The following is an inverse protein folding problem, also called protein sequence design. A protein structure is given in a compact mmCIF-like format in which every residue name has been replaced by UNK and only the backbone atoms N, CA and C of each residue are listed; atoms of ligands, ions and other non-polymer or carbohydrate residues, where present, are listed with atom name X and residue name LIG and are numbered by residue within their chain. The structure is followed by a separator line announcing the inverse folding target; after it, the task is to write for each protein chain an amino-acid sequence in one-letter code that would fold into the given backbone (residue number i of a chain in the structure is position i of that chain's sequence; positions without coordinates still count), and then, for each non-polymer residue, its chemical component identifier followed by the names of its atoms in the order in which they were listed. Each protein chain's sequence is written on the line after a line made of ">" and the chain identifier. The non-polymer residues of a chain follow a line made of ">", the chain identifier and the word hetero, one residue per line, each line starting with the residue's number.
data_IF_581201097577
#
_entry.id   IF_581201097577
#
_cell.length_a   1.000
_cell.length_b   1.000
_cell.length_c   1.000
_cell.angle_alpha   90.00
_cell.angle_beta   90.00
_cell.angle_gamma   90.00
#
_symmetry.space_group_name_H-M   'P 1'
#
loop_
_entity.id
_entity.type
_entity.pdbx_description
1 polymer ?
#
# COMPACT_ATOMS: atom_id res chain seq x y z
N UNK A 1 -1.06 1.08 -17.39
CA UNK A 1 0.00 1.72 -17.49
C UNK A 1 -0.31 3.44 -17.62
N UNK A 2 -1.00 3.44 -18.47
CA UNK A 2 -0.81 5.21 -18.69
C UNK A 2 -1.55 5.68 -17.74
N UNK A 3 -2.84 5.58 -17.47
CA UNK A 3 -3.41 6.23 -16.07
C UNK A 3 -3.10 6.17 -14.61
N UNK A 4 -2.05 4.61 -14.54
CA UNK A 4 -1.52 4.80 -13.18
C UNK A 4 -0.32 5.47 -13.23
N UNK A 5 0.62 5.48 -14.24
CA UNK A 5 1.91 6.61 -14.28
C UNK A 5 1.34 7.99 -14.29
N UNK A 6 0.11 8.46 -15.05
CA UNK A 6 -0.35 9.55 -15.14
C UNK A 6 -0.76 10.25 -13.37
N UNK A 7 -1.60 9.40 -12.30
CA UNK A 7 -1.76 9.52 -11.06
C UNK A 7 -0.07 9.32 -10.30
N UNK A 8 0.36 8.62 -10.40
CA UNK A 8 1.90 8.70 -9.72
C UNK A 8 2.83 10.45 -9.65
N UNK A 9 2.55 11.28 -9.64
CA UNK A 9 2.67 12.57 -9.88
C UNK A 9 2.22 12.81 -8.00
N UNK A 10 0.78 12.50 -8.68
CA UNK A 10 0.00 13.05 -7.55
C UNK A 10 0.52 12.47 -5.82
N UNK A 11 0.68 11.55 -5.41
CA UNK A 11 0.93 10.41 -4.49
C UNK A 11 2.25 10.59 -4.22
N UNK A 12 3.28 10.75 -5.08
CA UNK A 12 4.81 11.38 -4.97
C UNK A 12 5.10 12.90 -4.72
N UNK A 13 4.04 13.64 -4.78
CA UNK A 13 4.44 15.09 -4.26
C UNK A 13 4.46 15.39 -3.46
N UNK A 14 5.81 16.38 -3.09
CA UNK A 14 6.62 16.48 -1.66
C UNK A 14 5.31 17.89 -0.99
N UNK A 15 4.34 18.10 -1.05
CA UNK A 15 3.32 19.01 -0.10
C UNK A 15 2.01 18.22 -0.70
N UNK A 16 1.22 18.74 -0.07
CA UNK A 16 -0.53 18.70 -0.26
C UNK A 16 -1.04 19.83 -1.58
N UNK A 17 -0.37 20.88 -1.59
CA UNK A 17 -0.91 21.99 -2.34
C UNK A 17 -0.13 21.59 -3.98
N UNK A 18 1.29 20.95 -4.21
CA UNK A 18 1.85 20.19 -4.87
C UNK A 18 0.95 19.01 -5.33
N UNK A 19 0.52 18.27 -4.70
CA UNK A 19 -0.36 17.14 -5.41
C UNK A 19 -1.49 17.67 -5.84
N UNK A 20 -2.55 18.79 -5.20
CA UNK A 20 -3.75 19.54 -5.91
C UNK A 20 -3.14 19.93 -7.49
N UNK A 21 -2.08 20.98 -7.29
CA UNK A 21 -2.03 20.86 -8.64
C UNK A 21 -1.29 19.92 -10.48
N UNK A 22 -0.63 18.70 -9.27
CA UNK A 22 -0.77 17.05 -10.33
C UNK A 22 -1.79 16.75 -10.35
N UNK A 23 -2.99 17.08 -9.18
CA UNK A 23 -4.26 16.12 -9.60
C UNK A 23 -5.25 17.33 -10.70
N UNK A 24 -4.99 18.35 -10.85
CA UNK A 24 -5.66 19.29 -11.80
C UNK A 24 -4.83 18.97 -13.08
N UNK A 25 -3.91 18.54 -13.35
CA UNK A 25 -3.24 18.28 -14.66
C UNK A 25 -3.81 17.18 -14.68
N UNK A 26 -3.82 16.35 -14.13
CA UNK A 26 -4.48 14.99 -13.77
C UNK A 26 -5.92 14.80 -14.67
N UNK A 27 -6.50 15.58 -14.37
CA UNK A 27 -8.33 15.86 -14.65
C UNK A 27 -8.22 16.16 -15.58
N UNK A 28 -7.34 17.67 -16.02
CA UNK A 28 -7.73 18.30 -17.50
C UNK A 28 -7.38 16.95 -18.48
N UNK A 29 -6.43 16.35 -18.17
CA UNK A 29 -6.12 15.02 -19.41
C UNK A 29 -6.90 14.16 -19.30
N UNK A 30 -7.29 13.39 -18.19
CA UNK A 30 -8.01 12.27 -18.24
C UNK A 30 -9.77 12.23 -17.63
N UNK A 31 -10.09 13.27 -17.24
CA UNK A 31 -11.59 13.57 -16.79
C UNK A 31 -12.92 13.00 -17.73
N UNK A 32 -12.59 13.32 -19.17
CA UNK A 32 -12.98 13.16 -20.19
C UNK A 32 -13.51 11.22 -20.40
N UNK A 33 -12.60 11.22 -20.27
CA UNK A 33 -12.40 8.99 -20.70
C UNK A 33 -12.40 8.23 -19.16
N UNK A 34 -12.14 8.59 -17.93
CA UNK A 34 -12.45 8.20 -16.90
C UNK A 34 -12.97 8.95 -15.58
N UNK A 35 -13.95 9.71 -15.57
CA UNK A 35 -14.63 10.53 -14.83
C UNK A 35 -15.03 9.89 -13.86
N UNK A 36 -15.18 8.55 -13.41
CA UNK A 36 -14.84 8.10 -12.08
C UNK A 36 -13.66 8.11 -11.61
N UNK A 37 -12.99 7.62 -11.83
CA UNK A 37 -11.60 7.66 -11.15
C UNK A 37 -11.22 8.90 -10.67
N UNK A 38 -11.39 9.88 -10.94
CA UNK A 38 -11.67 11.48 -10.89
C UNK A 38 -12.30 11.78 -9.62
N UNK A 39 -13.55 11.27 -9.90
CA UNK A 39 -15.08 11.23 -8.41
C UNK A 39 -14.38 10.21 -7.30
N UNK A 40 -13.32 9.13 -7.74
CA UNK A 40 -12.95 8.24 -6.55
C UNK A 40 -11.89 8.86 -5.80
N UNK A 41 -10.95 10.07 -6.81
CA UNK A 41 -10.05 10.82 -6.06
C UNK A 41 -10.46 11.84 -4.88
N UNK A 42 -11.02 12.28 -5.89
CA UNK A 42 -11.91 13.91 -4.92
C UNK A 42 -12.46 13.11 -3.70
N UNK A 43 -13.60 11.91 -3.78
CA UNK A 43 -14.52 11.62 -2.81
C UNK A 43 -13.37 10.93 -1.58
N UNK A 44 -11.97 11.19 -1.95
CA UNK A 44 -11.08 10.44 -0.55
C UNK A 44 -9.82 11.60 -0.56
N UNK A 45 -10.12 12.82 -1.20
CA UNK A 45 -8.76 13.56 -0.90
C UNK A 45 -8.52 14.03 0.57
N UNK A 46 -9.44 14.12 1.16
CA UNK A 46 -9.38 14.48 2.38
C UNK A 46 -8.56 13.28 3.61
N UNK A 47 -8.89 11.85 2.95
CA UNK A 47 -8.06 11.24 3.69
C UNK A 47 -6.66 10.60 3.21
N UNK A 48 -6.96 10.91 1.88
CA UNK A 48 -5.48 10.96 1.43
C UNK A 48 -4.21 12.29 2.09
N UNK A 49 -4.55 13.42 1.76
CA UNK A 49 -3.96 14.68 2.62
C UNK A 49 -3.35 14.09 3.39
N UNK A 50 -3.64 13.64 5.04
CA UNK A 50 -3.11 13.27 5.33
C UNK A 50 -1.27 12.06 5.24
N UNK A 51 -1.68 11.47 4.26
CA UNK A 51 -0.59 10.77 3.81
C UNK A 51 0.65 11.54 3.67
N UNK A 52 0.67 12.96 2.58
CA UNK A 52 1.41 13.82 2.24
C UNK A 52 2.39 13.78 3.16
N UNK A 53 1.87 14.26 4.52
CA UNK A 53 2.58 14.69 5.87
C UNK A 53 3.54 13.58 5.82
N UNK A 54 3.54 12.12 5.62
CA UNK A 54 4.60 11.36 5.89
C UNK A 54 6.01 11.43 5.21
N UNK A 55 7.25 11.46 5.83
CA UNK A 55 8.34 11.66 5.19
C UNK A 55 8.46 10.08 3.70
N UNK A 56 9.19 10.94 2.74
CA UNK A 56 8.75 9.81 1.48
C UNK A 56 9.70 8.89 2.00
N UNK A 57 10.58 8.56 2.69
CA UNK A 57 11.00 7.06 2.98
C UNK A 57 9.67 6.38 3.19
N UNK A 58 8.77 6.37 4.06
CA UNK A 58 7.45 5.91 4.91
C UNK A 58 6.44 6.23 3.62
N UNK A 59 6.40 6.74 3.06
CA UNK A 59 5.24 6.84 2.02
C UNK A 59 5.47 5.88 0.88
N UNK A 60 7.00 5.70 0.65
CA UNK A 60 7.48 4.59 -0.60
C UNK A 60 7.38 3.71 -0.12
N UNK A 61 6.93 3.08 1.38
CA UNK A 61 6.48 1.68 2.13
C UNK A 61 5.35 1.31 1.70
N UNK A 62 4.46 2.70 2.01
CA UNK A 62 2.85 2.35 2.03
C UNK A 62 2.28 2.37 0.63
N UNK A 63 3.05 3.15 -0.38
CA UNK A 63 2.39 2.84 -1.81
C UNK A 63 2.63 1.59 -2.62
N UNK A 64 4.09 0.69 -1.60
CA UNK A 64 4.31 -0.76 -2.68
C UNK A 64 2.83 -1.42 -2.61
N UNK A 65 1.92 -1.72 -3.63
CA UNK A 65 1.27 -1.94 -3.43
C UNK A 65 1.26 -3.87 -3.46
N UNK A 66 3.08 -3.63 -3.80
CA UNK A 66 3.28 -5.14 -4.03
C UNK A 66 3.04 -6.47 -2.73
N UNK A 67 3.28 -5.90 -1.75
CA UNK A 67 3.25 -6.75 -0.58
C UNK A 67 1.57 -7.48 -0.60
N UNK A 68 1.01 -6.65 -0.44
CA UNK A 68 -0.71 -6.77 0.08
C UNK A 68 -0.81 -7.58 -1.38
N UNK A 69 -0.97 -7.00 -2.79
CA UNK A 69 -0.93 -8.23 -3.60
C UNK A 69 -0.22 -9.12 -3.75
N UNK A 70 0.85 -9.14 -3.60
CA UNK A 70 1.42 -10.61 -3.35
C UNK A 70 0.92 -11.12 -2.69
N UNK A 71 -0.11 -10.94 -1.37
CA UNK A 71 -0.36 -11.80 -0.41
C UNK A 71 -2.07 -12.23 -1.36
N UNK A 72 -2.83 -11.15 -1.49
CA UNK A 72 -4.37 -11.62 -2.39
C UNK A 72 -4.25 -12.39 -3.49
N UNK A 73 -2.49 -12.48 -4.11
CA UNK A 73 -2.53 -13.29 -5.72
C UNK A 73 -2.04 -14.93 -5.31
N UNK A 74 -1.52 -15.08 -4.08
CA UNK A 74 -1.74 -16.52 -3.59
C UNK A 74 -2.71 -16.79 -2.42
N UNK A 75 -3.73 -15.89 -2.12
CA UNK A 75 -4.43 -16.44 -1.62
C UNK A 75 -5.67 -16.67 -2.67
N UNK A 76 -5.60 -15.97 -3.88
CA UNK A 76 -7.21 -16.50 -4.98
C UNK A 76 -6.37 -17.38 -5.57
N UNK A 77 -4.69 -17.97 -5.36
CA UNK A 77 -4.36 -19.02 -6.35
C UNK A 77 -4.79 -20.16 -5.66
N UNK A 78 -4.76 -19.94 -4.09
CA UNK A 78 -4.65 -21.15 -3.10
C UNK A 78 -6.60 -21.89 -3.43
N UNK A 79 -7.65 -20.54 -3.77
CA UNK A 79 -9.05 -20.74 -3.59
C UNK A 79 -9.49 -21.19 -4.89
N UNK A 80 -8.88 -20.81 -5.99
CA UNK A 80 -8.81 -20.83 -7.24
C UNK A 80 -9.14 -22.48 -7.71
N UNK A 81 -7.66 -23.35 -6.74
CA UNK A 81 -7.97 -24.35 -7.02
C UNK A 81 -8.70 -25.40 -6.30
N UNK A 82 -9.55 -25.01 -5.49
CA UNK A 82 -10.37 -25.51 -4.43
C UNK A 82 -11.99 -25.86 -4.99
N UNK A 83 -12.46 -24.56 -5.92
CA UNK A 83 -13.60 -24.12 -6.13
C UNK A 83 -14.38 -23.44 -4.98
N UNK A 84 -15.16 -24.51 -4.85
CA UNK A 84 -15.99 -24.29 -3.52
C UNK A 84 -15.70 -24.97 -1.94
N UNK A 85 -16.17 -24.47 -0.66
CA UNK A 85 -15.85 -24.74 0.70
C UNK A 85 -17.10 -25.62 1.47
N UNK A 86 -16.87 -26.11 2.06
CA UNK A 86 -17.93 -27.09 3.03
C UNK A 86 -18.10 -25.78 3.78
N UNK A 87 -17.74 -25.18 4.60
CA UNK A 87 -17.75 -24.22 5.65
C UNK A 87 -16.95 -23.45 5.73
N UNK A 88 -17.32 -22.24 6.78
CA UNK A 88 -16.25 -21.42 6.81
C UNK A 88 -15.15 -21.89 6.87
N UNK A 89 -14.70 -22.49 7.91
CA UNK A 89 -13.75 -23.27 8.87
C UNK A 89 -12.73 -23.52 7.56
N UNK A 90 -13.44 -24.32 6.95
CA UNK A 90 -12.46 -24.81 5.56
C UNK A 90 -11.82 -23.59 4.99
N UNK A 91 -12.25 -22.55 4.44
CA UNK A 91 -12.16 -21.75 3.74
C UNK A 91 -10.95 -21.04 4.39
N UNK A 92 -11.29 -20.38 5.78
CA UNK A 92 -10.49 -19.80 6.54
C UNK A 92 -8.86 -20.40 6.77
N UNK A 93 -9.23 -22.05 7.31
CA UNK A 93 -8.05 -23.00 6.90
C UNK A 93 -6.88 -22.55 5.79
N UNK A 94 -7.56 -23.03 4.56
CA UNK A 94 -7.26 -22.52 3.69
C UNK A 94 -6.57 -21.16 3.32
N UNK A 95 -6.84 -20.04 3.70
CA UNK A 95 -6.13 -18.75 3.88
C UNK A 95 -5.49 -18.71 4.31
N UNK A 96 -5.30 -19.47 5.84
CA UNK A 96 -4.11 -19.67 7.05
C UNK A 96 -3.08 -19.92 6.29
N UNK A 97 -3.19 -21.05 5.82
CA UNK A 97 -2.27 -22.36 4.76
C UNK A 97 -1.19 -21.46 3.32
N UNK A 98 -2.32 -20.57 2.97
CA UNK A 98 -1.74 -19.40 1.98
C UNK A 98 -0.79 -18.86 2.34
N UNK A 99 -1.19 -18.25 3.89
CA UNK A 99 -0.51 -17.15 3.89
C UNK A 99 0.85 -17.51 4.81
N UNK A 100 0.58 -18.81 5.90
CA UNK A 100 1.81 -19.40 6.29
C UNK A 100 2.97 -19.66 5.28
N UNK A 101 2.40 -20.73 4.18
CA UNK A 101 4.03 -20.69 2.83
C UNK A 101 3.99 -19.68 2.45
N UNK A 102 4.12 -18.24 2.78
CA UNK A 102 4.60 -16.93 2.21
C UNK A 102 5.91 -16.73 2.58
N UNK A 103 6.18 -17.59 3.77
CA UNK A 103 7.79 -17.55 4.15
C UNK A 103 7.88 -19.25 5.32
N UNK A 104 8.00 -19.88 4.52
CA UNK A 104 8.06 -21.46 5.19
C UNK A 104 9.28 -21.08 6.32
N UNK A 105 10.21 -20.50 5.52
CA UNK A 105 12.06 -20.64 6.30
C UNK A 105 11.79 -19.33 6.96
N UNK A 106 10.87 -18.42 7.54
CA UNK A 106 11.17 -17.19 7.83
C UNK A 106 12.02 -16.33 7.68
N UNK A 107 12.97 -16.44 6.55
CA UNK A 107 14.25 -16.09 5.71
C UNK A 107 13.34 -14.72 5.02
N UNK A 108 11.84 -14.48 4.19
CA UNK A 108 11.31 -13.61 3.96
C UNK A 108 11.54 -12.45 4.92
N UNK A 109 10.99 -12.32 5.83
CA UNK A 109 10.81 -11.39 7.14
C UNK A 109 12.29 -10.92 7.11
N UNK A 110 13.46 -11.34 7.35
CA UNK A 110 14.77 -10.62 7.35
C UNK A 110 15.29 -9.62 6.34
N UNK A 111 14.79 -10.17 5.00
CA UNK A 111 14.35 -9.36 3.74
C UNK A 111 14.20 -7.96 3.96
N UNK A 112 12.62 -8.15 4.37
CA UNK A 112 11.98 -7.35 4.88
C UNK A 112 12.13 -6.25 5.50
N UNK A 113 12.94 -7.12 7.04
CA UNK A 113 13.56 -6.07 7.54
C UNK A 113 14.03 -5.07 7.21
N UNK A 114 15.30 -5.32 6.35
CA UNK A 114 16.54 -4.28 5.90
C UNK A 114 15.92 -3.21 5.20
N UNK A 115 14.69 -3.68 4.00
CA UNK A 115 13.92 -2.02 3.50
C UNK A 115 13.14 -1.48 4.06
N UNK A 116 13.27 -1.76 5.00
CA UNK A 116 12.17 -1.33 6.45
C UNK A 116 13.28 0.40 6.94
N UNK A 117 15.10 -0.04 6.89
CA UNK A 117 15.65 0.26 7.62
C UNK A 117 15.33 2.38 8.00
N UNK A 118 15.54 2.54 6.36
CA UNK A 118 15.25 4.51 6.43
C UNK A 118 14.07 4.96 6.93
N UNK A 119 12.72 3.75 6.49
CA UNK A 119 11.05 4.09 7.03
C UNK A 119 11.40 4.27 8.40
N UNK A 120 12.10 3.29 9.05
CA UNK A 120 11.75 3.10 10.66
C UNK A 120 12.77 4.19 11.27
N UNK A 121 13.59 4.50 10.56
CA UNK A 121 14.26 6.00 11.19
C UNK A 121 13.75 7.39 11.17
N UNK A 122 12.78 7.48 9.59
CA UNK A 122 12.10 8.29 9.74
C UNK A 122 10.61 8.37 10.63
N UNK A 123 10.06 7.31 10.76
CA UNK A 123 8.94 6.94 12.25
C UNK A 123 9.58 7.62 13.52
N UNK A 124 11.08 7.55 13.69
CA UNK A 124 11.79 7.40 15.39
C UNK A 124 11.17 9.19 15.38
N UNK A 125 11.78 10.00 14.22
CA UNK A 125 11.43 11.30 13.87
C UNK A 125 10.72 11.41 14.41
N UNK A 126 9.60 11.29 13.42
CA UNK A 126 7.84 11.31 13.16
C UNK A 126 7.17 11.59 14.22
N UNK A 127 7.51 10.18 15.05
CA UNK A 127 6.80 10.07 16.33
C UNK A 127 7.78 9.83 17.90
N UNK A 128 8.59 10.95 18.08
CA UNK A 128 9.60 10.66 19.09
C UNK A 128 9.03 9.74 20.22
N UNK A 129 9.80 9.04 20.67
CA UNK A 129 9.39 8.54 22.48
C UNK A 129 8.45 7.24 21.67
N UNK A 130 7.56 6.77 20.41
CA UNK A 130 6.76 5.79 20.35
C UNK A 130 7.57 4.44 19.97
N UNK A 131 8.49 4.56 19.05
CA UNK A 131 9.27 3.12 18.64
C UNK A 131 10.26 2.76 19.57
N UNK A 132 11.62 4.26 20.58
CA UNK A 132 12.52 3.72 20.97
C UNK A 132 12.03 3.53 22.50
N UNK A 133 11.32 3.09 23.00
CA UNK A 133 10.68 2.83 24.30
C UNK A 133 11.20 1.35 25.00
N UNK A 134 11.27 0.62 23.48
CA UNK A 134 11.62 -0.81 23.60
C UNK A 134 12.70 -0.98 23.14
N UNK A 135 13.53 -0.30 22.99
CA UNK A 135 15.29 -0.67 22.70
C UNK A 135 16.28 -0.21 23.76
N UNK A 136 15.64 0.48 24.92
CA UNK A 136 16.41 0.32 26.30
C UNK A 136 16.69 -1.50 27.21
#
# INVERSE_FOLDING_TARGET
>A
DKISRALKPVYTAPTASAAEDRFLEFQEEWSNKYPAIVRLWENAWAEFVPFLQFDAEIRRIVCTTNAIESVNARIRKAIRARGHFPNEAAALKCVYMAVMSLDPTGQGRKRWTMRWKPALQAFDIAFDGRLSVGRR
#
